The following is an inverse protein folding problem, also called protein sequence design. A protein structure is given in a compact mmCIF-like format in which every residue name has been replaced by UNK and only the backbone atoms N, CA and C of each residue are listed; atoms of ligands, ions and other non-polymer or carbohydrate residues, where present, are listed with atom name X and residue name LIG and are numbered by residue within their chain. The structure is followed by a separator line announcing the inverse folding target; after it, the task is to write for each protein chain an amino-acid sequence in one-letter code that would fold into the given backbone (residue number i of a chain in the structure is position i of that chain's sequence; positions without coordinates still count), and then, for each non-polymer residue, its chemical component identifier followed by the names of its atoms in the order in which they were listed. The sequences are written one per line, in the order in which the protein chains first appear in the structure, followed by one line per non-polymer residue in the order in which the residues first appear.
data_IF_456586275921
#
_entry.id   IF_456586275921
#
_cell.length_a   1.000
_cell.length_b   1.000
_cell.length_c   1.000
_cell.angle_alpha   90.00
_cell.angle_beta   90.00
_cell.angle_gamma   90.00
#
_symmetry.space_group_name_H-M   'P 1'
#
loop_
_entity.id
_entity.type
_entity.pdbx_description
1 polymer ?
#
# COMPACT_ATOMS: atom_id res chain seq x y z
N UNK A 1 2.25 35.97 2.56
CA UNK A 1 1.50 35.90 1.15
C UNK A 1 0.96 34.36 1.31
N UNK A 2 -0.48 34.62 1.13
CA UNK A 2 -1.28 33.39 1.38
C UNK A 2 -1.46 32.30 0.43
N UNK A 3 -0.38 32.40 -0.66
CA UNK A 3 -0.28 31.37 -1.81
C UNK A 3 -0.18 29.94 -1.31
N UNK A 4 0.70 29.65 -0.21
CA UNK A 4 1.32 28.59 0.19
C UNK A 4 2.29 27.82 -1.06
N UNK A 5 2.99 28.28 -1.48
CA UNK A 5 3.39 27.20 -3.53
C UNK A 5 4.14 25.91 -2.63
N UNK A 6 4.57 26.01 -1.86
CA UNK A 6 5.50 24.72 -1.00
C UNK A 6 4.54 23.52 -0.93
N UNK A 7 3.39 23.94 -0.09
CA UNK A 7 1.92 23.37 0.57
C UNK A 7 1.26 22.75 -0.91
N UNK A 8 0.81 23.62 -1.77
CA UNK A 8 0.51 23.29 -2.97
C UNK A 8 0.96 22.06 -3.86
N UNK A 9 2.80 22.47 -4.10
CA UNK A 9 3.49 21.40 -4.86
C UNK A 9 3.02 19.91 -3.76
N UNK A 10 3.28 20.17 -2.37
CA UNK A 10 3.00 18.80 -1.54
C UNK A 10 1.61 17.81 -1.90
N UNK A 11 0.63 18.73 -2.07
CA UNK A 11 -0.62 18.67 -2.44
C UNK A 11 -0.92 17.69 -4.11
N UNK A 12 -0.32 18.17 -4.82
CA UNK A 12 -0.22 17.23 -6.35
C UNK A 12 0.08 16.16 -6.36
N UNK A 13 1.87 16.03 -5.45
CA UNK A 13 3.04 14.98 -5.63
C UNK A 13 2.76 14.32 -5.04
N UNK A 14 1.66 14.22 -3.21
CA UNK A 14 0.79 12.98 -2.51
C UNK A 14 -0.16 12.66 -3.36
N UNK A 15 -1.11 13.19 -4.17
CA UNK A 15 -1.87 12.56 -4.79
C UNK A 15 -1.69 11.77 -5.86
N UNK A 16 -0.63 12.28 -6.82
CA UNK A 16 0.06 11.63 -7.85
C UNK A 16 0.58 10.75 -7.69
N UNK A 17 0.92 10.15 -6.57
CA UNK A 17 1.28 8.91 -5.66
C UNK A 17 0.39 8.10 -5.33
N UNK A 18 -0.65 8.71 -4.11
CA UNK A 18 -1.85 7.88 -3.11
C UNK A 18 -3.23 8.56 -3.43
N UNK A 19 -3.39 9.65 -4.80
CA UNK A 19 -4.95 9.51 -5.15
C UNK A 19 -5.81 8.11 -5.83
N UNK A 20 -6.95 8.35 -5.80
CA UNK A 20 -7.71 9.18 -4.94
C UNK A 20 -7.55 9.44 -3.62
N UNK A 21 -7.83 9.99 -2.55
CA UNK A 21 -7.40 10.54 -1.40
C UNK A 21 -8.50 11.36 -0.75
N UNK A 22 -8.47 11.31 0.89
CA UNK A 22 -9.28 12.26 1.31
C UNK A 22 -8.11 13.47 2.14
N UNK A 23 -8.40 14.70 2.82
CA UNK A 23 -6.95 15.37 3.07
C UNK A 23 -6.83 15.15 4.44
N UNK A 24 -7.65 13.89 4.95
CA UNK A 24 -7.33 13.43 6.32
C UNK A 24 -6.16 12.08 6.10
N UNK A 25 -6.56 11.79 4.83
CA UNK A 25 -4.98 10.82 4.83
C UNK A 25 -3.57 11.49 4.41
N UNK A 26 -3.85 12.25 3.22
CA UNK A 26 -2.38 13.28 3.19
C UNK A 26 -1.77 14.38 4.55
N UNK A 27 -3.17 14.79 5.56
CA UNK A 27 -2.57 15.04 6.65
C UNK A 27 -1.56 13.73 7.42
N UNK A 28 -2.20 12.67 7.77
CA UNK A 28 -1.58 11.49 8.57
C UNK A 28 -0.19 10.73 7.77
N UNK A 29 -0.24 10.72 6.72
CA UNK A 29 0.93 10.90 5.73
C UNK A 29 2.02 11.87 5.84
N UNK A 30 1.22 13.36 6.20
CA UNK A 30 3.00 14.15 6.36
C UNK A 30 3.20 15.15 7.53
N UNK A 31 2.10 14.28 8.50
CA UNK A 31 1.84 14.94 9.49
C UNK A 31 1.86 16.72 9.82
N UNK A 32 1.22 17.11 8.90
CA UNK A 32 1.52 18.76 8.49
C UNK A 32 -0.29 19.07 8.99
N UNK A 33 -0.26 19.89 9.63
CA UNK A 33 -1.39 20.54 10.45
C UNK A 33 -2.32 21.29 9.23
N UNK A 34 -1.33 22.54 8.83
CA UNK A 34 -1.73 23.53 7.84
C UNK A 34 -2.05 23.25 6.48
N UNK A 35 -2.41 22.16 6.63
CA UNK A 35 -2.77 21.81 4.76
C UNK A 35 -4.11 22.18 4.21
N UNK A 36 -4.82 22.64 4.95
CA UNK A 36 -6.37 23.43 4.50
C UNK A 36 -6.58 24.27 3.33
N UNK A 37 -5.10 25.58 3.62
CA UNK A 37 -5.19 26.26 2.54
C UNK A 37 -4.77 25.75 1.34
N UNK A 38 -3.44 25.00 1.48
CA UNK A 38 -2.85 24.67 -0.01
C UNK A 38 -4.01 23.94 -1.04
N UNK A 39 -4.55 22.96 -0.22
CA UNK A 39 -5.55 21.99 -0.46
C UNK A 39 -6.88 22.96 -1.49
N UNK A 40 -7.31 23.72 -0.24
CA UNK A 40 -8.28 24.81 -1.26
C UNK A 40 -7.52 25.60 -2.71
N UNK A 41 -5.98 26.03 -2.51
CA UNK A 41 -5.97 26.74 -3.36
C UNK A 41 -5.64 25.82 -4.72
N UNK A 42 -5.56 24.48 -4.56
CA UNK A 42 -5.49 23.63 -6.01
C UNK A 42 -6.57 23.22 -6.74
N UNK A 43 -7.64 23.42 -5.38
CA UNK A 43 -8.99 22.46 -5.24
C UNK A 43 -9.78 22.51 -7.00
N UNK A 44 -9.55 23.48 -7.55
CA UNK A 44 -10.26 23.49 -8.90
C UNK A 44 -9.37 23.18 -10.42
N UNK A 45 -8.24 22.32 -10.26
CA UNK A 45 -7.75 21.92 -10.68
C UNK A 45 -7.94 20.07 -10.29
N UNK A 46 -8.16 19.81 -9.28
CA UNK A 46 -8.44 18.71 -9.05
C UNK A 46 -10.23 18.03 -8.87
N UNK A 47 -10.11 16.67 -9.57
CA UNK A 47 -11.31 15.99 -9.45
C UNK A 47 -11.62 15.11 -8.33
N UNK A 48 -13.32 15.18 -7.79
CA UNK A 48 -13.72 14.76 -6.44
C UNK A 48 -14.58 12.90 -6.87
N UNK A 49 -14.18 12.24 -5.81
CA UNK A 49 -14.70 11.53 -5.89
C UNK A 49 -15.88 11.03 -4.53
N UNK A 50 -16.31 10.09 -3.98
CA UNK A 50 -16.72 9.39 -2.60
C UNK A 50 -16.66 8.09 -2.78
N UNK A 51 -16.20 7.76 -1.25
CA UNK A 51 -15.82 6.08 -1.28
C UNK A 51 -17.35 5.58 -0.92
N UNK A 52 -17.53 4.82 -0.30
CA UNK A 52 -18.31 3.29 0.06
C UNK A 52 -19.20 4.83 1.23
N UNK A 53 -18.39 4.67 2.35
CA UNK A 53 -18.54 5.87 3.30
C UNK A 53 -19.09 7.21 3.00
N UNK A 54 -19.01 7.40 1.77
CA UNK A 54 -19.77 9.15 1.66
C UNK A 54 -18.68 10.18 1.57
N UNK A 55 -17.22 10.15 2.16
CA UNK A 55 -16.10 10.82 2.29
C UNK A 55 -15.98 11.26 1.06
N UNK A 56 -15.51 12.53 0.99
CA UNK A 56 -15.19 13.33 -0.36
C UNK A 56 -13.65 12.92 -0.52
N UNK A 57 -13.17 12.07 -1.62
CA UNK A 57 -11.40 11.65 -2.30
C UNK A 57 -11.30 13.11 -2.79
N UNK A 58 -10.32 13.29 -2.95
CA UNK A 58 -9.49 14.33 -4.45
C UNK A 58 -8.77 13.38 -5.10
N UNK A 59 -8.56 13.72 -6.21
CA UNK A 59 -7.11 13.32 -6.99
C UNK A 59 -6.89 13.89 -8.36
N UNK A 60 -5.99 14.15 -9.21
CA UNK A 60 -5.34 14.99 -10.40
C UNK A 60 -6.50 14.07 -11.19
N UNK A 61 -6.75 14.98 -12.36
CA UNK A 61 -7.61 14.37 -13.44
C UNK A 61 -6.80 13.49 -14.59
N UNK A 62 -5.82 13.25 -14.55
CA UNK A 62 -5.09 12.27 -14.90
C UNK A 62 -4.31 11.43 -14.64
N UNK A 63 -4.91 10.83 -13.07
CA UNK A 63 -4.22 9.76 -12.37
C UNK A 63 -4.43 8.68 -13.15
N UNK A 64 -3.74 8.06 -12.81
CA UNK A 64 -4.46 6.11 -13.26
C UNK A 64 -5.36 5.85 -12.25
N UNK A 65 -6.61 5.21 -13.23
CA UNK A 65 -7.45 4.61 -12.16
C UNK A 65 -8.42 3.20 -12.98
N UNK A 66 -7.41 2.41 -12.65
CA UNK A 66 -7.48 0.74 -13.43
C UNK A 66 -9.08 0.71 -13.06
N UNK A 67 -9.71 -0.17 -13.99
CA UNK A 67 -10.96 -0.88 -13.73
C UNK A 67 -11.11 -1.63 -12.60
N UNK A 68 -12.14 -1.53 -11.26
CA UNK A 68 -12.06 -2.10 -10.19
C UNK A 68 -11.64 -4.04 -10.50
N UNK A 69 -12.38 -4.58 -11.86
CA UNK A 69 -11.73 -5.90 -12.07
C UNK A 69 -10.11 -6.47 -12.44
N UNK A 70 -9.49 -5.11 -12.23
CA UNK A 70 -7.63 -5.24 -13.01
C UNK A 70 -7.23 -6.07 -11.80
N UNK A 71 -6.95 -7.36 -11.81
CA UNK A 71 -6.19 -7.98 -10.98
C UNK A 71 -5.16 -7.04 -10.29
N UNK A 72 -5.08 -7.58 -9.06
CA UNK A 72 -3.93 -6.73 -8.37
C UNK A 72 -2.75 -8.42 -7.82
N UNK A 73 -1.80 -7.67 -8.78
CA UNK A 73 -0.65 -8.85 -8.79
C UNK A 73 0.00 -9.16 -7.10
N UNK A 74 0.38 -10.53 -6.95
CA UNK A 74 1.20 -10.53 -5.41
C UNK A 74 2.11 -9.56 -5.56
N UNK A 75 2.65 -9.30 -4.19
CA UNK A 75 3.61 -8.09 -4.05
C UNK A 75 4.15 -8.47 -2.40
N UNK A 76 5.28 -8.49 -2.58
CA UNK A 76 6.04 -8.63 -0.87
C UNK A 76 6.21 -6.74 -0.89
N UNK A 77 5.79 -6.57 0.59
CA UNK A 77 6.27 -5.05 0.68
C UNK A 77 6.93 -5.68 1.92
N UNK A 78 8.18 -4.15 2.22
CA UNK A 78 9.15 -4.32 3.37
C UNK A 78 7.99 -3.37 4.20
N UNK A 79 9.01 -3.45 5.53
CA UNK A 79 7.78 -2.81 6.92
C UNK A 79 8.05 -1.59 6.37
N UNK A 80 7.40 -0.92 6.62
CA UNK A 80 6.48 0.42 6.81
C UNK A 80 6.65 1.20 5.14
N UNK A 81 6.07 0.18 4.43
CA UNK A 81 5.83 0.57 2.61
C UNK A 81 4.81 1.67 2.59
N UNK A 82 4.71 2.79 1.87
CA UNK A 82 3.90 3.89 1.88
C UNK A 82 2.12 3.25 1.11
N UNK A 83 2.48 1.74 -0.11
CA UNK A 83 1.12 1.37 0.34
C UNK A 83 0.35 0.78 1.50
N UNK A 84 1.07 0.94 2.71
CA UNK A 84 -0.03 1.10 3.93
C UNK A 84 -0.09 2.48 4.64
N UNK A 85 1.49 3.26 4.59
CA UNK A 85 1.61 4.33 5.07
C UNK A 85 1.01 5.31 4.84
N UNK A 86 0.66 5.57 3.37
CA UNK A 86 -0.06 6.59 2.43
C UNK A 86 -1.24 7.17 2.71
N UNK A 87 -2.06 6.21 4.08
CA UNK A 87 -2.87 6.59 3.57
C UNK A 87 -3.87 6.26 5.43
N UNK A 88 -4.73 7.24 6.02
CA UNK A 88 -5.03 7.23 6.90
C UNK A 88 -5.60 6.11 7.54
N UNK A 89 -6.83 5.74 7.01
CA UNK A 89 -7.37 4.28 6.66
C UNK A 89 -7.18 3.14 6.39
N UNK A 90 -5.70 2.29 7.47
CA UNK A 90 -5.16 1.16 6.61
C UNK A 90 -5.97 0.39 6.34
N UNK A 91 -7.03 0.10 6.41
CA UNK A 91 -8.58 -0.84 6.20
C UNK A 91 -8.30 -0.99 5.04
N UNK A 92 -8.25 -0.01 4.01
CA UNK A 92 -8.20 -0.51 2.79
C UNK A 92 -7.17 -1.92 2.40
N UNK A 93 -6.27 -2.03 2.74
CA UNK A 93 -5.52 -3.30 2.41
C UNK A 93 -5.43 -4.42 3.95
N UNK A 94 -5.29 -3.53 5.20
CA UNK A 94 -5.06 -4.58 6.63
C UNK A 94 -6.25 -4.74 7.23
N UNK A 95 -7.21 -6.02 6.95
CA UNK A 95 -8.04 -6.68 7.45
C UNK A 95 -7.96 -6.35 9.04
N UNK A 96 -9.24 -5.92 9.52
CA UNK A 96 -9.07 -5.54 10.87
C UNK A 96 -8.47 -6.33 11.66
N UNK A 97 -8.29 -7.69 11.87
CA UNK A 97 -8.12 -8.97 12.43
C UNK A 97 -6.52 -8.16 12.67
N UNK A 98 -5.68 -8.42 11.85
CA UNK A 98 -4.35 -7.86 11.34
C UNK A 98 -3.99 -6.39 11.44
N UNK A 99 -4.60 -5.22 12.05
CA UNK A 99 -4.42 -4.19 12.09
C UNK A 99 -3.08 -3.58 13.01
N UNK A 100 -2.44 -4.93 14.19
CA UNK A 100 -1.28 -4.39 14.30
C UNK A 100 -0.31 -4.55 13.86
N UNK A 101 -0.48 -5.81 12.70
CA UNK A 101 0.69 -5.98 11.49
C UNK A 101 1.55 -4.17 11.27
N UNK A 102 0.95 -3.10 10.67
CA UNK A 102 1.48 -1.77 10.29
C UNK A 102 1.68 -1.49 11.43
N UNK A 103 1.54 -1.55 13.12
CA UNK A 103 2.13 -0.56 14.15
C UNK A 103 3.46 -1.38 14.78
N UNK A 104 3.18 -2.62 14.52
CA UNK A 104 4.73 -3.51 14.76
C UNK A 104 5.64 -3.52 13.33
N UNK A 105 5.41 -2.38 12.41
CA UNK A 105 6.54 -2.78 11.32
C UNK A 105 6.50 -3.99 10.62
N UNK A 106 5.83 -4.77 10.65
CA UNK A 106 6.04 -6.03 10.16
C UNK A 106 6.38 -5.51 8.13
N UNK A 107 6.74 -7.13 7.46
CA UNK A 107 6.73 -6.93 6.26
C UNK A 107 6.03 -7.88 5.91
N UNK A 108 5.17 -7.55 5.18
CA UNK A 108 3.84 -8.32 4.28
C UNK A 108 4.04 -8.83 2.89
N UNK A 109 2.93 -9.52 2.40
CA UNK A 109 2.61 -10.28 1.52
C UNK A 109 1.62 -9.47 0.87
N UNK A 110 1.10 -8.88 -0.11
CA UNK A 110 0.05 -8.70 -0.70
C UNK A 110 -0.55 -9.99 -1.24
N UNK A 111 -1.89 -10.54 -1.28
CA UNK A 111 -2.56 -11.43 -2.17
C UNK A 111 -3.72 -10.12 -2.65
N UNK A 112 -4.01 -10.68 -3.87
CA UNK A 112 -5.52 -9.74 -4.35
C UNK A 112 -5.56 -8.51 -3.97
N UNK A 113 -4.35 -7.39 -3.49
CA UNK A 113 -4.30 -6.30 -2.98
C UNK A 113 -4.52 -6.44 -1.38
N UNK A 114 -5.07 -7.47 -1.00
CA UNK A 114 -4.49 -7.48 0.65
C UNK A 114 -3.35 -8.30 1.17
N UNK A 115 -3.33 -7.49 2.70
CA UNK A 115 -2.48 -8.47 3.28
C UNK A 115 -2.62 -9.90 3.43
N UNK A 116 -1.81 -10.54 3.01
CA UNK A 116 -2.39 -12.21 3.57
C UNK A 116 -1.40 -12.77 4.02
N UNK A 117 -0.42 -12.57 4.17
CA UNK A 117 1.27 -12.66 4.90
C UNK A 117 1.99 -12.18 5.33
N UNK A 118 2.79 -12.61 6.24
CA UNK A 118 3.70 -11.93 6.73
C UNK A 118 5.08 -12.41 5.85
N UNK A 119 6.54 -11.95 5.90
CA UNK A 119 7.52 -12.32 5.33
C UNK A 119 9.05 -11.81 5.95
N UNK A 120 9.43 -12.80 5.79
CA UNK A 120 11.33 -12.62 5.95
C UNK A 120 12.12 -13.27 5.50
N UNK A 121 13.61 -12.52 5.70
CA UNK A 121 14.54 -13.60 5.16
C UNK A 121 15.75 -14.37 5.82
N UNK A 122 16.20 -14.96 5.89
CA UNK A 122 17.38 -16.18 6.55
C UNK A 122 18.16 -17.05 5.93
N UNK A 123 19.28 -16.52 5.79
CA UNK A 123 20.29 -17.73 5.30
C UNK A 123 19.65 -17.97 3.90
N UNK A 124 19.67 -16.18 2.98
CA UNK A 124 19.45 -16.18 1.68
C UNK A 124 17.90 -17.37 0.99
N UNK A 125 16.85 -17.16 2.57
CA UNK A 125 15.71 -17.81 2.22
C UNK A 125 14.01 -17.25 2.45
N UNK A 126 13.85 -16.92 1.83
CA UNK A 126 12.15 -16.16 1.97
C UNK A 126 11.43 -16.68 2.53
N UNK A 127 11.34 -16.89 3.79
CA UNK A 127 10.43 -17.41 4.18
C UNK A 127 8.76 -16.41 4.35
N UNK A 128 7.35 -17.14 4.10
CA UNK A 128 6.62 -16.53 4.11
C UNK A 128 5.82 -17.40 5.24
N UNK A 129 4.90 -16.59 6.05
CA UNK A 129 3.85 -16.94 7.12
C UNK A 129 2.49 -16.74 6.60
N UNK A 130 1.66 -17.38 6.47
CA UNK A 130 0.33 -17.06 5.53
C UNK A 130 -0.73 -16.79 7.59
N UNK A 131 -1.40 -15.57 6.84
CA UNK A 131 -2.40 -15.03 8.11
C UNK A 131 -3.98 -16.20 7.66
N UNK A 132 -3.69 -16.65 6.62
CA UNK A 132 -5.08 -17.20 6.50
C UNK A 132 -4.62 -18.15 5.23
N UNK A 133 -5.60 -19.71 5.11
CA UNK A 133 -5.38 -20.48 4.34
C UNK A 133 -5.20 -20.19 2.62
N UNK A 134 -4.44 -20.70 1.76
CA UNK A 134 -4.43 -20.54 0.64
C UNK A 134 -4.82 -20.87 -0.36
N UNK A 135 -5.37 -20.34 -1.07
CA UNK A 135 -5.53 -21.51 -2.31
C UNK A 135 -4.41 -22.11 -3.15
N UNK A 136 -4.40 -23.25 -4.20
CA UNK A 136 -3.17 -23.54 -4.72
C UNK A 136 -2.71 -22.44 -5.20
N UNK A 137 -3.38 -21.65 -6.42
CA UNK A 137 -3.00 -21.06 -7.27
C UNK A 137 -2.50 -19.23 -6.29
N UNK A 138 -2.78 -19.10 -5.56
CA UNK A 138 -2.03 -18.09 -4.16
C UNK A 138 -0.92 -18.75 -3.85
N UNK A 139 -0.68 -19.60 -3.62
CA UNK A 139 0.59 -20.59 -3.12
C UNK A 139 1.86 -20.35 -4.00
N UNK A 140 0.94 -20.96 -5.35
CA UNK A 140 1.89 -20.88 -6.35
C UNK A 140 2.19 -19.58 -6.72
N UNK A 141 1.58 -18.42 -7.20
CA UNK A 141 1.77 -17.27 -7.08
C UNK A 141 2.69 -16.60 -6.11
N UNK A 142 2.45 -17.06 -4.76
CA UNK A 142 3.04 -15.96 -3.61
C UNK A 142 4.76 -17.06 -3.62
N UNK A 143 4.76 -17.81 -4.26
CA UNK A 143 6.20 -18.57 -4.25
C UNK A 143 6.73 -18.06 -5.43
N UNK A 144 6.57 -17.88 -6.56
CA UNK A 144 6.91 -17.15 -7.64
C UNK A 144 7.84 -15.96 -7.32
N UNK A 145 6.75 -14.58 -7.10
CA UNK A 145 7.10 -13.82 -6.90
C UNK A 145 8.47 -13.78 -5.77
N UNK A 146 7.78 -14.66 -4.12
CA UNK A 146 8.81 -15.05 -3.24
C UNK A 146 10.81 -15.28 -4.37
N UNK A 147 10.21 -16.38 -4.91
CA UNK A 147 11.41 -16.75 -5.81
C UNK A 147 12.34 -15.51 -6.38
N UNK A 148 11.75 -14.56 -6.87
CA UNK A 148 12.33 -13.63 -7.84
C UNK A 148 12.30 -12.26 -6.68
N UNK A 149 11.75 -12.05 -5.60
CA UNK A 149 12.59 -11.36 -4.53
C UNK A 149 13.95 -12.14 -3.73
N UNK A 150 13.68 -13.52 -3.56
CA UNK A 150 15.17 -13.97 -3.29
C UNK A 150 16.13 -13.63 -4.12
N UNK A 151 15.83 -14.10 -5.43
CA UNK A 151 17.03 -13.38 -6.45
C UNK A 151 17.20 -11.75 -6.31
N UNK A 152 16.24 -11.20 -6.14
CA UNK A 152 17.05 -9.54 -6.30
C UNK A 152 17.75 -9.31 -4.76
N UNK A 153 17.39 -10.01 -3.68
CA UNK A 153 17.91 -9.45 -2.73
C UNK A 153 19.33 -10.18 -2.51
N UNK A 154 19.45 -11.66 -3.05
CA UNK A 154 21.18 -12.13 -3.18
C UNK A 154 21.32 -11.77 -4.67
N UNK A 155 21.52 -10.38 -5.44
CA UNK A 155 22.33 -10.65 -6.57
C UNK A 155 22.13 -11.19 -7.41
N UNK A 156 21.16 -12.53 -7.62
CA UNK A 156 20.64 -13.63 -8.20
C UNK A 156 21.21 -15.33 -7.91
N UNK A 157 22.01 -14.94 -6.63
CA UNK A 157 22.79 -16.11 -5.89
C UNK A 157 21.64 -17.25 -4.92
N UNK A 158 20.32 -16.85 -5.22
CA UNK A 158 19.29 -17.57 -4.47
C UNK A 158 18.25 -17.22 -5.08
N UNK A 159 17.33 -18.43 -5.47
CA UNK A 159 16.08 -18.25 -5.75
C UNK A 159 15.05 -18.85 -4.35
N UNK A 160 15.38 -19.41 -3.56
CA UNK A 160 15.42 -20.12 -2.40
C UNK A 160 13.69 -19.25 -1.88
N UNK A 161 12.93 -20.03 -1.73
CA UNK A 161 11.20 -19.39 -1.05
C UNK A 161 10.77 -20.62 -0.23
N UNK A 162 10.19 -20.29 0.78
CA UNK A 162 9.43 -21.26 2.10
C UNK A 162 8.07 -20.96 2.34
N UNK A 163 7.02 -21.79 1.71
CA UNK A 163 5.83 -20.61 2.13
C UNK A 163 5.15 -22.21 2.98
N UNK A 164 5.08 -21.84 4.48
CA UNK A 164 4.35 -21.91 5.69
C UNK A 164 2.83 -22.58 5.55
N UNK A 165 2.51 -23.90 6.55
CA UNK A 165 1.11 -23.87 6.52
C UNK A 165 0.84 -22.89 7.18
N UNK A 166 -0.77 -22.68 6.76
CA UNK A 166 -1.32 -22.02 7.27
C UNK A 166 -1.81 -21.61 8.85
N UNK A 167 -1.91 -21.12 9.56
CA UNK A 167 -2.45 -21.35 10.88
C UNK A 167 -3.87 -22.23 11.01
N UNK A 168 -4.16 -22.85 12.11
CA UNK A 168 -5.08 -23.26 11.74
C UNK A 168 -6.29 -22.84 12.43
#
# INVERSE_FOLDING_TARGET
DGADPVGQALVRRYLAAHGPAATADLRAWSGLAGLPGAVAAVRDELVRFRDERGRELLDLPDAPRPDPDTPAPVRFLPAFDNAILGYQDRGRIIDDAHRGLSVAGERVVLVDGRVAATWRVTDEVVTVEPLRAFSRADRDAVADQGRELASFLSDGESDRVRVAAAPR
#
